data_IF_393097223447
#
_entry.id   IF_393097223447
#
_cell.length_a   1.000
_cell.length_b   1.000
_cell.length_c   1.000
_cell.angle_alpha   90.00
_cell.angle_beta   90.00
_cell.angle_gamma   90.00
#
_symmetry.space_group_name_H-M   'P 1'
#
loop_
_entity.id
_entity.type
_entity.pdbx_description
1 polymer ?
#
# COMPACT_ATOMS: atom_id res chain seq x y z
N UNK A 1 22.39 6.72 11.62
CA UNK A 1 22.53 6.79 12.97
C UNK A 1 21.27 7.50 13.31
N UNK A 2 20.24 7.05 14.01
CA UNK A 2 18.88 7.29 13.85
C UNK A 2 18.61 8.76 14.75
N UNK A 3 18.31 9.74 14.29
CA UNK A 3 18.07 11.14 15.32
C UNK A 3 16.63 11.06 15.66
N UNK A 4 16.40 11.32 17.23
CA UNK A 4 15.22 11.45 17.62
C UNK A 4 14.80 13.04 17.33
N UNK A 5 14.35 13.73 16.51
CA UNK A 5 14.13 15.11 16.15
C UNK A 5 13.15 15.91 17.65
N UNK A 6 14.19 16.66 18.17
CA UNK A 6 13.38 17.27 19.46
C UNK A 6 12.86 18.21 18.98
N UNK A 7 13.17 19.43 17.58
CA UNK A 7 12.39 20.33 17.41
C UNK A 7 11.00 19.73 16.61
N UNK A 8 9.97 19.79 16.87
CA UNK A 8 8.73 18.95 16.23
C UNK A 8 8.64 19.50 14.48
N UNK A 9 8.93 18.99 12.81
CA UNK A 9 9.41 19.89 12.11
C UNK A 9 8.16 20.19 11.68
N UNK A 10 7.88 21.22 10.86
CA UNK A 10 6.88 22.32 10.56
C UNK A 10 6.04 21.71 9.10
N UNK A 11 6.92 20.67 8.68
CA UNK A 11 6.86 20.42 6.66
C UNK A 11 7.43 19.20 7.02
N UNK A 12 6.70 18.13 6.27
CA UNK A 12 7.22 17.10 5.49
C UNK A 12 6.56 17.40 3.85
N UNK A 13 7.97 17.01 3.03
CA UNK A 13 7.84 17.52 1.80
C UNK A 13 6.89 19.29 1.66
N UNK A 14 5.60 18.67 0.86
CA UNK A 14 5.15 20.17 0.76
C UNK A 14 3.64 20.04 1.73
N UNK A 15 3.48 18.85 2.20
CA UNK A 15 2.99 18.60 3.17
C UNK A 15 3.01 19.74 4.91
N UNK A 16 1.92 20.66 4.99
CA UNK A 16 2.65 21.14 6.42
C UNK A 16 2.14 20.91 7.66
N UNK A 17 2.76 20.57 8.71
CA UNK A 17 2.52 19.91 9.70
C UNK A 17 2.18 20.88 10.92
N UNK A 18 0.52 20.45 11.52
CA UNK A 18 -0.16 21.04 12.26
C UNK A 18 0.22 20.43 13.63
N UNK A 19 0.40 20.79 14.82
CA UNK A 19 0.24 19.92 16.01
C UNK A 19 -0.69 21.07 17.16
N UNK A 20 -0.85 19.95 17.88
CA UNK A 20 -2.01 20.76 19.07
C UNK A 20 -3.16 20.11 19.03
N UNK A 21 -3.39 18.78 18.19
CA UNK A 21 -4.84 18.40 17.69
C UNK A 21 -4.86 17.06 18.78
N UNK A 22 -5.99 16.98 19.81
CA UNK A 22 -6.02 15.43 20.28
C UNK A 22 -5.96 13.92 19.59
N UNK A 23 -5.86 12.89 20.20
CA UNK A 23 -5.64 11.78 19.41
C UNK A 23 -6.70 11.24 18.42
N UNK A 24 -8.28 11.95 18.05
CA UNK A 24 -9.37 11.43 17.91
C UNK A 24 -9.29 12.66 16.19
N UNK A 25 -8.16 13.64 16.46
CA UNK A 25 -8.29 14.16 15.25
C UNK A 25 -7.14 14.12 14.41
N UNK A 26 -6.05 13.34 14.61
CA UNK A 26 -4.99 12.86 13.54
C UNK A 26 -5.97 12.86 12.21
N UNK A 27 -5.53 13.34 11.03
CA UNK A 27 -5.68 13.55 9.84
C UNK A 27 -5.00 14.18 8.86
N UNK A 28 -5.26 14.06 7.81
CA UNK A 28 -4.52 14.53 6.42
C UNK A 28 -5.80 15.28 5.91
N UNK A 29 -5.63 16.45 5.47
CA UNK A 29 -7.02 17.37 4.64
C UNK A 29 -6.18 18.54 3.93
N UNK A 30 -6.04 18.18 3.04
CA UNK A 30 -5.34 19.08 1.72
C UNK A 30 -4.06 18.96 1.96
N UNK A 31 -3.73 20.19 1.71
CA UNK A 31 -2.00 20.05 2.20
C UNK A 31 -1.86 19.84 3.86
N UNK A 32 -2.32 20.34 4.67
CA UNK A 32 -2.16 19.66 5.82
C UNK A 32 -2.17 18.70 6.53
N UNK A 33 -1.03 18.13 7.97
CA UNK A 33 -1.38 17.25 8.38
C UNK A 33 -1.97 17.48 9.91
N UNK A 34 -2.60 17.16 10.86
CA UNK A 34 -2.94 17.69 11.96
C UNK A 34 -2.48 16.12 12.63
N UNK A 35 -1.36 16.83 13.82
CA UNK A 35 -0.78 15.42 14.62
C UNK A 35 -0.98 16.14 15.87
N UNK A 36 -0.95 15.16 17.18
CA UNK A 36 -1.13 15.25 18.66
C UNK A 36 0.62 16.79 18.84
N UNK A 37 0.31 17.31 19.62
CA UNK A 37 0.73 17.97 19.96
C UNK A 37 1.80 17.58 21.54
N UNK A 38 1.51 16.42 21.74
CA UNK A 38 1.99 15.76 23.10
C UNK A 38 3.58 15.35 23.11
N UNK A 39 4.46 16.02 24.32
CA UNK A 39 5.48 15.52 24.62
C UNK A 39 6.64 14.50 24.53
N UNK A 40 5.19 13.33 24.34
CA UNK A 40 5.95 12.03 24.41
C UNK A 40 5.80 11.39 23.04
N UNK A 41 5.25 12.76 21.85
CA UNK A 41 5.42 11.86 20.62
C UNK A 41 6.29 11.82 19.92
N UNK A 42 6.68 10.86 19.30
CA UNK A 42 8.13 10.68 18.64
C UNK A 42 7.95 10.70 17.26
N UNK A 43 8.85 11.84 16.50
CA UNK A 43 8.37 11.70 15.05
C UNK A 43 9.67 11.50 14.75
N UNK A 44 9.96 10.89 13.41
CA UNK A 44 10.81 10.07 12.55
C UNK A 44 11.19 10.68 11.25
N UNK A 45 11.75 11.06 10.58
CA UNK A 45 11.71 12.21 8.87
C UNK A 45 12.30 10.63 8.01
N UNK A 46 11.72 10.52 7.47
CA UNK A 46 12.50 9.95 6.44
C UNK A 46 12.18 10.57 4.94
N UNK A 47 12.70 9.44 4.05
CA UNK A 47 12.72 10.13 2.04
C UNK A 47 13.63 11.70 2.55
N UNK A 48 14.37 12.18 3.14
CA UNK A 48 15.12 13.51 3.86
C UNK A 48 14.13 14.71 3.99
N UNK A 49 13.19 14.00 4.29
CA UNK A 49 11.74 14.78 4.83
C UNK A 49 10.87 15.10 4.19
N UNK A 50 10.66 13.98 3.03
CA UNK A 50 9.09 14.35 2.52
C UNK A 50 8.43 13.18 2.85
N UNK A 51 8.81 12.18 3.55
CA UNK A 51 7.66 11.32 4.39
C UNK A 51 8.27 11.28 6.18
N UNK A 52 7.45 10.72 6.86
CA UNK A 52 7.72 10.72 8.11
C UNK A 52 6.57 9.46 8.73
N UNK A 53 7.34 8.95 10.25
CA UNK A 53 6.81 8.23 10.71
C UNK A 53 6.47 9.14 12.26
N UNK A 54 5.68 8.62 12.41
CA UNK A 54 4.95 9.59 13.73
C UNK A 54 4.51 8.12 14.64
N UNK A 55 4.70 7.90 15.61
CA UNK A 55 4.34 7.29 16.97
C UNK A 55 3.58 8.24 18.26
N UNK A 56 2.37 8.20 17.73
CA UNK A 56 1.56 9.36 19.61
C UNK A 56 1.83 8.36 20.93
N UNK A 57 2.72 9.35 21.87
CA UNK A 57 3.05 9.20 22.94
C UNK A 57 3.77 7.79 22.89
N UNK A 58 4.63 7.34 21.84
CA UNK A 58 5.73 6.26 22.21
C UNK A 58 5.84 5.47 22.32
N UNK A 59 4.55 4.72 22.23
CA UNK A 59 4.11 3.00 22.03
C UNK A 59 3.55 2.25 22.98
N UNK A 60 2.82 0.75 22.65
CA UNK A 60 1.89 0.25 23.04
C UNK A 60 0.61 0.55 23.78
N UNK A 61 0.64 1.25 24.19
CA UNK A 61 -0.45 1.60 25.01
C UNK A 61 -1.19 3.30 24.45
N UNK A 62 -0.52 3.60 23.88
CA UNK A 62 -0.42 5.47 23.47
C UNK A 62 -0.57 5.64 22.40
N UNK A 63 -0.80 4.51 21.13
CA UNK A 63 -1.15 5.33 19.61
C UNK A 63 -0.99 4.14 18.79
N UNK A 64 -1.63 4.17 17.63
CA UNK A 64 -1.45 3.10 16.50
C UNK A 64 -0.65 4.21 15.74
N UNK A 65 0.81 3.56 15.23
CA UNK A 65 1.73 4.67 14.53
C UNK A 65 1.64 5.10 13.22
N UNK A 66 1.56 5.79 12.64
CA UNK A 66 1.32 6.44 11.35
C UNK A 66 2.62 7.06 10.20
N UNK A 67 1.96 6.50 9.42
CA UNK A 67 3.18 7.02 8.05
C UNK A 67 2.66 8.36 7.74
N UNK A 68 3.07 9.07 7.15
CA UNK A 68 2.81 10.65 6.60
C UNK A 68 3.79 11.02 5.68
N UNK A 69 3.07 11.70 5.06
CA UNK A 69 4.13 13.28 4.32
C UNK A 69 3.32 13.15 2.94
N UNK A 70 4.28 13.40 1.80
CA UNK A 70 3.69 13.53 0.37
C UNK A 70 4.84 12.55 -0.29
N UNK A 71 3.87 12.25 -1.57
CA UNK A 71 3.99 11.32 -2.58
C UNK A 71 3.93 12.27 -4.02
N UNK A 72 4.80 12.79 -4.96
CA UNK A 72 4.65 14.06 -5.36
C UNK A 72 4.03 15.22 -4.51
N UNK A 73 2.86 15.55 -5.37
CA UNK A 73 2.08 16.68 -4.75
C UNK A 73 1.18 16.43 -3.53
N UNK A 74 0.78 15.16 -3.29
CA UNK A 74 -0.15 14.39 -2.55
C UNK A 74 -0.17 14.11 -1.43
N UNK A 75 -0.38 14.91 -0.77
CA UNK A 75 -0.42 14.37 1.34
C UNK A 75 -1.42 13.11 1.67
N UNK A 76 -0.52 12.52 2.52
CA UNK A 76 -1.21 11.18 3.04
C UNK A 76 -0.49 10.91 4.15
N UNK A 77 -1.90 10.37 5.37
CA UNK A 77 -1.21 10.06 6.98
C UNK A 77 -2.28 8.96 7.00
N UNK A 78 -1.68 7.62 6.92
CA UNK A 78 -2.00 6.22 7.22
C UNK A 78 -1.47 5.69 8.35
N UNK A 79 -2.03 4.79 9.26
CA UNK A 79 -1.92 4.26 10.36
C UNK A 79 -1.47 2.62 10.00
N UNK A 80 0.10 2.64 10.20
CA UNK A 80 0.58 1.37 10.24
C UNK A 80 0.50 0.46 11.53
N UNK A 81 0.93 -1.24 11.00
CA UNK A 81 1.18 -1.86 11.68
C UNK A 81 2.40 -1.80 12.98
N UNK A 82 2.30 -2.22 14.10
CA UNK A 82 3.24 -1.84 15.18
C UNK A 82 4.61 -2.65 14.91
N UNK A 83 3.75 -3.45 13.54
CA UNK A 83 5.59 -4.89 13.31
C UNK A 83 5.94 -3.99 12.88
N UNK A 84 5.76 -3.31 11.43
CA UNK A 84 6.31 -2.47 10.41
C UNK A 84 6.87 -1.31 11.04
N UNK A 85 6.59 -0.51 11.80
CA UNK A 85 7.43 0.73 12.76
C UNK A 85 8.40 0.03 13.76
N UNK A 86 8.13 -1.36 14.21
CA UNK A 86 9.13 -1.85 15.12
C UNK A 86 10.49 -2.38 14.35
N UNK A 87 10.04 -3.08 13.25
CA UNK A 87 11.20 -3.37 11.50
C UNK A 87 12.03 -2.14 11.27
N UNK A 88 11.14 -0.68 11.40
CA UNK A 88 11.87 0.46 10.97
C UNK A 88 13.10 0.95 12.03
N UNK A 89 12.77 0.92 13.82
CA UNK A 89 12.88 1.18 14.63
C UNK A 89 14.59 0.07 15.24
N UNK A 90 14.71 -0.97 14.31
CA UNK A 90 15.64 -2.18 14.87
C UNK A 90 16.53 -1.85 13.58
N UNK A 91 15.91 -1.92 11.89
CA UNK A 91 16.60 -2.15 10.93
C UNK A 91 16.99 -0.65 9.98
N UNK A 92 16.26 0.29 10.28
CA UNK A 92 16.09 1.30 9.82
C UNK A 92 15.09 1.42 8.59
N UNK A 93 15.39 2.52 7.76
CA UNK A 93 14.27 2.70 6.46
C UNK A 93 14.49 2.38 5.49
N UNK A 94 15.66 1.81 4.98
CA UNK A 94 15.31 0.36 3.91
C UNK A 94 14.61 -0.83 4.24
N UNK A 95 14.84 -0.89 5.45
CA UNK A 95 14.16 -2.23 5.97
C UNK A 95 12.37 -2.01 6.33
N UNK A 96 12.07 -0.65 6.42
CA UNK A 96 10.91 -0.37 6.93
C UNK A 96 10.15 -0.67 5.50
N UNK A 97 10.71 0.26 4.32
CA UNK A 97 10.25 0.23 3.03
C UNK A 97 9.84 -1.38 2.03
N UNK A 98 10.62 -2.03 2.94
CA UNK A 98 10.78 -3.57 2.49
C UNK A 98 9.63 -4.31 3.14
N UNK A 99 9.46 -3.93 4.44
CA UNK A 99 8.91 -4.42 5.16
C UNK A 99 6.93 -4.22 4.69
N UNK A 100 6.83 -2.55 3.99
CA UNK A 100 5.50 -2.67 3.46
C UNK A 100 5.26 -3.43 1.90
N UNK A 101 6.08 -3.76 1.35
CA UNK A 101 6.28 -4.33 0.55
C UNK A 101 5.42 -5.85 0.01
N UNK A 102 4.32 -6.46 -0.69
CA UNK A 102 4.03 -7.52 -0.21
C UNK A 102 4.77 -8.54 -0.76
N UNK A 103 4.60 -9.65 0.29
CA UNK A 103 4.98 -10.92 -0.06
C UNK A 103 5.67 -11.20 -1.64
N UNK A 104 4.11 -11.82 -2.18
CA UNK A 104 4.24 -11.74 -3.43
C UNK A 104 4.75 -10.83 -4.87
N UNK A 105 5.15 -9.38 -4.02
CA UNK A 105 5.41 -8.35 -5.30
C UNK A 105 7.14 -8.89 -4.74
N UNK A 106 7.56 -9.30 -3.65
CA UNK A 106 9.13 -9.42 -3.74
C UNK A 106 9.29 -10.42 -4.43
N UNK A 107 8.82 -11.50 -4.14
CA UNK A 107 8.86 -13.02 -5.01
C UNK A 107 9.00 -13.32 -6.57
N UNK A 108 7.81 -12.50 -6.70
CA UNK A 108 7.77 -11.81 -8.42
C UNK A 108 9.09 -11.27 -8.91
N UNK A 109 9.51 -10.03 -8.04
CA UNK A 109 10.68 -9.30 -8.47
C UNK A 109 12.30 -10.01 -8.39
N UNK A 110 12.10 -10.99 -7.65
CA UNK A 110 13.34 -12.06 -7.37
C UNK A 110 13.24 -13.07 -8.36
N UNK A 111 12.30 -13.61 -8.71
CA UNK A 111 11.90 -14.99 -9.42
C UNK A 111 11.89 -14.34 -10.61
N UNK A 112 11.14 -13.42 -11.17
CA UNK A 112 10.58 -13.13 -12.67
C UNK A 112 11.29 -11.92 -13.12
N UNK A 113 11.99 -11.03 -12.55
CA UNK A 113 11.92 -9.67 -12.52
C UNK A 113 11.54 -8.62 -13.43
N UNK A 114 10.19 -9.17 -12.50
CA UNK A 114 9.48 -7.83 -13.39
C UNK A 114 9.42 -6.86 -12.89
N UNK A 115 8.58 -6.23 -13.83
CA UNK A 115 8.26 -4.77 -14.13
C UNK A 115 7.63 -4.34 -12.82
N UNK A 116 7.69 -3.65 -11.45
CA UNK A 116 6.70 -3.26 -10.46
C UNK A 116 6.69 -1.93 -10.69
N UNK A 117 5.20 -1.43 -10.81
CA UNK A 117 4.78 -0.11 -10.57
C UNK A 117 3.83 0.51 -9.48
N UNK A 118 4.12 1.12 -8.72
CA UNK A 118 2.99 1.73 -7.96
C UNK A 118 2.33 2.86 -7.67
N UNK A 119 0.94 3.35 -7.24
CA UNK A 119 0.30 3.96 -6.72
C UNK A 119 -0.37 3.95 -5.97
N UNK A 120 -0.20 4.89 -4.95
CA UNK A 120 0.09 5.48 -3.30
C UNK A 120 0.15 3.74 -2.53
N UNK A 121 -0.80 3.16 -2.39
CA UNK A 121 -0.81 1.59 -1.26
C UNK A 121 -0.80 0.36 -2.36
N UNK A 122 -1.40 0.86 -3.60
CA UNK A 122 -1.12 -0.40 -4.77
C UNK A 122 -0.25 -0.78 -5.53
N UNK A 123 0.45 -1.99 -5.40
CA UNK A 123 1.54 -2.38 -6.19
C UNK A 123 0.76 -2.97 -7.34
N UNK A 124 1.13 -3.01 -8.68
CA UNK A 124 1.03 -3.60 -9.76
C UNK A 124 2.08 -4.53 -10.45
N UNK A 125 2.22 -5.67 -10.39
CA UNK A 125 3.29 -6.51 -10.85
C UNK A 125 2.97 -7.05 -12.58
N UNK A 126 3.65 -6.25 -13.39
CA UNK A 126 3.79 -6.99 -14.93
C UNK A 126 3.72 -8.53 -14.78
N UNK A 127 2.98 -9.14 -15.48
CA UNK A 127 3.13 -11.12 -16.19
C UNK A 127 3.68 -11.06 -17.20
N UNK A 128 4.50 -9.67 -17.49
CA UNK A 128 4.94 -9.76 -18.53
C UNK A 128 4.30 -10.63 -20.39
N UNK A 129 4.66 -11.39 -20.62
CA UNK A 129 3.47 -12.18 -21.99
C UNK A 129 2.84 -12.68 -21.54
N UNK A 130 2.21 -13.14 -20.24
CA UNK A 130 0.88 -13.53 -19.85
C UNK A 130 -0.30 -12.73 -20.73
N UNK A 131 -0.98 -13.43 -21.50
CA UNK A 131 -2.52 -12.59 -21.89
C UNK A 131 -3.30 -13.51 -21.27
N UNK A 132 -4.75 -12.79 -21.83
CA UNK A 132 -5.92 -13.14 -20.85
C UNK A 132 -6.16 -15.18 -21.54
N UNK A 133 -6.05 -15.25 -22.40
CA UNK A 133 -5.75 -16.85 -23.38
C UNK A 133 -4.78 -17.65 -22.75
N UNK A 134 -3.64 -17.15 -22.08
CA UNK A 134 -2.93 -17.71 -21.24
C UNK A 134 -3.34 -17.93 -19.96
N UNK A 135 -4.20 -17.41 -19.40
CA UNK A 135 -4.18 -16.85 -17.65
C UNK A 135 -4.60 -18.09 -17.35
N UNK A 136 -5.05 -18.85 -17.95
CA UNK A 136 -5.67 -20.08 -17.29
C UNK A 136 -4.84 -21.29 -17.27
N UNK A 137 -4.29 -21.45 -18.19
CA UNK A 137 -2.92 -22.67 -17.99
C UNK A 137 -1.59 -21.77 -17.29
N UNK A 138 -1.67 -20.38 -16.57
CA UNK A 138 -0.83 -20.32 -15.73
C UNK A 138 -1.57 -20.34 -14.42
N UNK A 139 -2.19 -20.46 -14.43
CA UNK A 139 -3.21 -20.93 -13.19
C UNK A 139 -3.24 -22.22 -12.82
N UNK A 140 -3.56 -22.93 -13.79
CA UNK A 140 -3.82 -24.76 -13.50
C UNK A 140 -1.94 -24.96 -12.73
N UNK A 141 -0.76 -24.19 -13.71
CA UNK A 141 0.74 -24.38 -13.41
C UNK A 141 0.75 -24.08 -12.52
N UNK A 142 0.18 -22.94 -11.65
CA UNK A 142 0.78 -22.72 -10.53
C UNK A 142 -0.35 -23.35 -9.09
N UNK A 143 -1.62 -23.85 -9.23
CA UNK A 143 -2.12 -24.66 -8.43
C UNK A 143 -1.08 -26.03 -8.70
N UNK A 144 -0.65 -26.62 -9.28
CA UNK A 144 -0.26 -27.97 -9.53
C UNK A 144 1.08 -27.78 -9.08
N UNK A 145 1.75 -26.70 -8.98
CA UNK A 145 2.83 -26.49 -8.36
C UNK A 145 2.61 -26.17 -6.34
N UNK A 146 1.27 -25.74 -6.57
CA UNK A 146 1.07 -25.67 -5.08
C UNK A 146 0.79 -27.10 -4.00
N UNK A 147 0.42 -28.10 -5.04
CA UNK A 147 -0.14 -29.10 -4.62
C UNK A 147 -1.78 -28.63 -4.44
N UNK A 148 -2.44 -27.51 -4.64
CA UNK A 148 -3.79 -27.21 -4.69
C UNK A 148 -4.62 -27.83 -5.91
N UNK A 149 -5.26 -28.79 -5.77
CA UNK A 149 -6.37 -29.37 -6.69
C UNK A 149 -7.71 -28.52 -6.45
N UNK A 150 -7.54 -27.24 -6.82
CA UNK A 150 -8.64 -26.63 -7.60
C UNK A 150 -8.80 -26.42 -8.72
N UNK A 151 -9.72 -26.82 -9.69
CA UNK A 151 -9.75 -26.64 -11.30
C UNK A 151 -10.73 -25.44 -11.75
N UNK A 152 -11.02 -24.59 -10.82
CA UNK A 152 -11.93 -23.65 -11.14
C UNK A 152 -11.23 -22.65 -12.25
N UNK A 153 -11.88 -22.17 -13.16
CA UNK A 153 -11.25 -21.42 -14.64
C UNK A 153 -11.68 -20.08 -13.93
N UNK A 154 -10.33 -19.28 -14.46
CA UNK A 154 -10.08 -17.75 -13.97
C UNK A 154 -11.16 -17.64 -14.62
N UNK A 155 -12.30 -16.57 -14.12
CA UNK A 155 -13.77 -16.07 -15.01
C UNK A 155 -13.19 -14.50 -14.78
N UNK A 156 -12.89 -13.82 -16.21
CA UNK A 156 -12.95 -12.53 -16.16
C UNK A 156 -13.91 -11.67 -16.17
N UNK A 157 -13.83 -10.12 -15.99
CA UNK A 157 -15.14 -9.34 -16.10
C UNK A 157 -14.62 -7.97 -16.79
N UNK A 158 -15.04 -7.34 -17.88
CA UNK A 158 -14.73 -6.14 -18.00
C UNK A 158 -15.56 -4.82 -16.97
N UNK A 159 -15.21 -4.18 -16.74
CA UNK A 159 -15.72 -3.38 -15.51
C UNK A 159 -15.22 -1.49 -15.89
N UNK A 160 -16.10 -1.30 -15.32
CA UNK A 160 -16.43 0.39 -15.79
C UNK A 160 -16.32 1.04 -14.32
N UNK A 161 -15.12 2.03 -13.85
CA UNK A 161 -14.66 2.55 -12.55
C UNK A 161 -14.81 1.23 -11.15
N UNK A 162 -14.63 -0.22 -11.25
CA UNK A 162 -14.58 -0.74 -10.34
C UNK A 162 -13.62 -0.69 -8.90
N UNK A 163 -14.16 -0.51 -7.75
CA UNK A 163 -13.39 -0.03 -6.33
C UNK A 163 -12.39 -1.04 -6.04
N UNK A 164 -11.18 -0.47 -6.12
CA UNK A 164 -9.79 -1.62 -6.02
C UNK A 164 -9.55 -1.85 -4.70
N UNK A 165 -9.69 -2.69 -3.51
CA UNK A 165 -9.09 -3.16 -2.22
C UNK A 165 -9.68 -2.41 -1.19
N UNK A 166 -11.08 -1.94 -2.09
CA UNK A 166 -12.07 -0.92 -0.99
C UNK A 166 -11.57 0.14 -0.85
N UNK A 167 -10.56 0.55 -1.82
CA UNK A 167 -9.90 2.37 -1.52
C UNK A 167 -10.73 2.96 -2.55
N UNK A 168 -10.30 4.13 -2.47
CA UNK A 168 -10.37 5.11 -3.32
C UNK A 168 -10.19 5.18 -4.86
N UNK A 169 -9.32 4.30 -5.13
CA UNK A 169 -8.54 3.59 -6.49
C UNK A 169 -9.64 2.69 -6.81
N UNK A 170 -10.23 3.06 -8.42
CA UNK A 170 -11.03 2.51 -9.15
C UNK A 170 -10.30 1.78 -10.80
N UNK A 171 -10.66 0.93 -11.31
CA UNK A 171 -10.01 0.55 -12.35
C UNK A 171 -11.50 0.34 -13.70
N UNK A 172 -11.24 0.67 -14.35
CA UNK A 172 -11.61 0.66 -16.20
C UNK A 172 -10.60 -0.15 -16.69
N UNK A 173 -11.58 -1.57 -17.49
CA UNK A 173 -11.24 -2.34 -18.06
C UNK A 173 -11.42 -3.62 -17.81
N UNK A 174 -10.30 -4.69 -17.64
CA UNK A 174 -10.94 -5.98 -17.73
C UNK A 174 -9.78 -6.65 -16.34
N UNK A 175 -10.94 -7.22 -15.77
CA UNK A 175 -9.93 -8.07 -14.22
C UNK A 175 -10.61 -9.26 -14.08
N UNK A 176 -10.06 -10.36 -13.24
CA UNK A 176 -10.56 -11.68 -13.10
C UNK A 176 -11.49 -11.28 -11.79
N UNK A 177 -12.90 -11.71 -12.15
CA UNK A 177 -14.27 -11.69 -11.21
C UNK A 177 -14.11 -12.53 -10.44
N UNK A 178 -13.75 -13.96 -10.31
CA UNK A 178 -13.00 -15.00 -8.99
C UNK A 178 -11.48 -14.57 -8.93
N UNK A 179 -11.34 -14.58 -7.69
CA UNK A 179 -9.52 -14.62 -7.09
C UNK A 179 -9.44 -16.06 -6.87
N UNK A 180 -9.11 -16.76 -8.01
CA UNK A 180 -9.05 -18.34 -7.20
C UNK A 180 -7.11 -18.21 -6.80
N UNK A 181 -6.49 -17.42 -6.68
CA UNK A 181 -5.41 -17.23 -6.83
C UNK A 181 -5.04 -16.65 -5.36
N UNK A 182 -5.29 -17.60 -3.50
CA UNK A 182 -4.24 -17.61 -3.23
C UNK A 182 -3.47 -18.14 -3.75
N UNK A 183 -2.41 -16.90 -4.06
CA UNK A 183 -0.98 -17.22 -4.23
C UNK A 183 -0.55 -17.59 -2.75
N UNK A 184 0.26 -18.72 -2.64
CA UNK A 184 0.62 -19.14 -1.06
C UNK A 184 1.03 -18.21 -0.66
N UNK A 185 1.89 -16.84 -1.08
CA UNK A 185 2.36 -15.53 -0.71
C UNK A 185 1.17 -14.55 -0.92
N UNK A 186 0.21 -14.64 -0.82
CA UNK A 186 -0.55 -14.04 -0.61
C UNK A 186 -1.82 -13.66 0.26
N UNK A 187 -1.83 -13.25 1.82
CA UNK A 187 -2.83 -12.55 2.59
C UNK A 187 -4.15 -12.29 2.07
N UNK A 188 -4.35 -11.65 1.22
CA UNK A 188 -5.99 -11.49 0.60
C UNK A 188 -6.05 -11.79 -1.08
N UNK A 189 -7.04 -10.75 -1.45
CA UNK A 189 -6.78 -11.19 -3.01
C UNK A 189 -5.75 -10.34 -3.57
N UNK A 190 -5.46 -10.99 -5.03
CA UNK A 190 -4.58 -10.17 -4.99
C UNK A 190 -5.17 -10.39 -7.29
N UNK A 191 -5.99 -9.83 -7.62
CA UNK A 191 -6.61 -9.56 -8.37
C UNK A 191 -5.67 -9.11 -10.00
N UNK A 192 -5.94 -9.88 -11.09
CA UNK A 192 -5.11 -9.71 -12.13
C UNK A 192 -5.91 -8.45 -12.68
N UNK A 193 -4.97 -7.90 -13.96
CA UNK A 193 -6.10 -6.63 -14.39
C UNK A 193 -5.19 -6.27 -15.55
N UNK A 194 -5.89 -5.71 -16.15
CA UNK A 194 -5.93 -4.30 -17.48
C UNK A 194 -6.57 -3.41 -17.78
N UNK A 195 -5.88 -2.55 -18.04
CA UNK A 195 -6.48 -1.57 -18.30
C UNK A 195 -6.02 0.25 -17.55
N UNK A 196 -6.85 0.93 -17.15
CA UNK A 196 -6.45 2.10 -16.33
C UNK A 196 -6.39 2.04 -14.64
N UNK A 197 -5.85 2.05 -13.80
CA UNK A 197 -6.01 2.03 -12.48
C UNK A 197 -6.17 3.70 -12.02
N UNK A 198 -6.98 4.39 -11.37
CA UNK A 198 -7.35 6.00 -11.09
C UNK A 198 -7.45 6.30 -9.78
N UNK A 199 -6.69 7.14 -9.57
CA UNK A 199 -6.59 7.93 -7.90
C UNK A 199 -7.41 9.23 -7.95
N UNK A 200 -8.10 9.67 -7.15
CA UNK A 200 -8.55 11.44 -7.22
C UNK A 200 -7.43 11.80 -7.15
N UNK A 201 -6.08 11.23 -6.14
CA UNK A 201 -4.64 12.27 -5.31
C UNK A 201 -3.70 11.48 -6.01
N UNK A 202 -3.30 10.53 -7.10
CA UNK A 202 -2.39 10.35 -7.63
C UNK A 202 -2.95 10.04 -9.87
N UNK A 203 -1.62 10.60 -10.51
CA UNK A 203 -1.99 10.17 -11.74
C UNK A 203 -1.83 8.80 -11.85
N UNK A 204 -3.14 8.58 -12.98
CA UNK A 204 -3.40 6.98 -13.99
C UNK A 204 -2.41 6.20 -14.04
N UNK A 205 -2.72 5.49 -13.66
CA UNK A 205 -1.82 4.41 -14.19
C UNK A 205 -2.22 3.44 -15.08
N UNK A 206 -1.38 3.41 -16.33
CA UNK A 206 -2.18 2.68 -17.62
C UNK A 206 -1.58 1.37 -17.52
N UNK A 207 -2.03 0.35 -17.73
CA UNK A 207 -1.60 -0.95 -17.48
C UNK A 207 -1.87 -1.59 -18.82
N UNK A 208 -1.15 -1.76 -19.70
CA UNK A 208 -0.91 -2.02 -21.13
C UNK A 208 -1.57 -3.53 -21.49
N UNK A 209 -0.63 -4.01 -20.12
CA UNK A 209 -0.19 -5.59 -19.98
C UNK A 209 -1.01 -6.02 -19.05
N UNK A 210 -1.08 -7.30 -18.78
CA UNK A 210 -1.84 -7.84 -17.71
C UNK A 210 -0.61 -7.96 -16.35
N UNK A 211 -1.27 -7.01 -14.79
CA UNK A 211 -0.98 -6.78 -14.04
C UNK A 211 -1.47 -7.78 -13.17
N UNK A 212 -0.34 -8.36 -11.83
CA UNK A 212 -1.31 -8.81 -10.90
C UNK A 212 -1.25 -7.37 -9.54
N UNK A 213 -2.27 -6.66 -8.89
CA UNK A 213 -2.48 -6.28 -8.11
C UNK A 213 -2.17 -6.84 -6.51
N UNK A 214 -1.49 -6.15 -5.73
CA UNK A 214 -1.72 -6.27 -4.86
C UNK A 214 -1.48 -4.84 -3.56
N UNK A 215 -1.38 -4.80 -2.30
CA UNK A 215 -1.96 -4.07 -1.74
C UNK A 215 -0.76 -3.86 -0.48
N UNK A 216 0.00 -2.58 -0.36
CA UNK A 216 0.97 -2.51 0.77
C UNK A 216 0.62 -3.61 1.92
N UNK A 217 1.90 -3.91 2.56
CA UNK A 217 1.89 -4.85 3.86
C UNK A 217 2.15 -3.75 4.66
N UNK A 218 1.88 -4.13 6.02
CA UNK A 218 2.09 -2.80 7.20
C UNK A 218 0.72 -1.67 7.21
N UNK A 219 0.32 -1.18 6.20
CA UNK A 219 -0.24 0.10 6.36
C UNK A 219 -1.75 -0.76 6.74
N UNK A 220 -2.72 -0.26 7.88
CA UNK A 220 -3.79 -0.25 8.53
C UNK A 220 -4.74 0.33 6.97
N UNK A 221 -6.02 -0.31 6.95
CA UNK A 221 -6.83 0.61 6.49
C UNK A 221 -8.51 0.14 6.73
N UNK A 222 -8.95 1.35 7.57
CA UNK A 222 -10.61 1.47 8.07
C UNK A 222 -11.09 1.10 7.18
N UNK A 223 -12.61 0.29 7.09
CA UNK A 223 -13.02 0.38 5.89
C UNK A 223 -14.00 1.12 6.10
N UNK A 224 -13.87 2.47 4.76
CA UNK A 224 -14.86 3.20 5.21
C UNK A 224 -16.45 2.69 4.97
N UNK A 225 -16.70 1.93 5.40
CA UNK A 225 -18.51 1.32 5.47
C UNK A 225 -19.15 1.80 6.40
N UNK A 226 -18.79 2.95 7.21
CA UNK A 226 -19.55 3.30 8.25
C UNK A 226 -19.21 5.20 8.26
N UNK A 227 -19.76 5.77 7.62
CA UNK A 227 -19.64 6.96 7.44
C UNK A 227 -20.95 7.60 6.21
N UNK A 228 -22.19 7.40 6.65
CA UNK A 228 -23.60 8.13 6.26
C UNK A 228 -23.20 9.31 7.28
#
# INVERSE_FOLDING_TARGET
MLSMITDKPKKAGEAILVYGVEREDVRADGRYIYLTGHPKDQFYSLQEGEQFLFNPRGGKKGGQPLFGGTDGENVFLSPIYVVAFDVFLEKGEAAFYQALRPEIVREMEKHFQAEIRRQGDIFAVSLGSVTWENLNLLHALLLHHSGINDHRFVKTKEVDREPIFATRHTLTGKMTATIPVQFVYCAGPCPIVQGVLDHPNHESLVLEELHLLARSEGVIYRNNGDAD
#
